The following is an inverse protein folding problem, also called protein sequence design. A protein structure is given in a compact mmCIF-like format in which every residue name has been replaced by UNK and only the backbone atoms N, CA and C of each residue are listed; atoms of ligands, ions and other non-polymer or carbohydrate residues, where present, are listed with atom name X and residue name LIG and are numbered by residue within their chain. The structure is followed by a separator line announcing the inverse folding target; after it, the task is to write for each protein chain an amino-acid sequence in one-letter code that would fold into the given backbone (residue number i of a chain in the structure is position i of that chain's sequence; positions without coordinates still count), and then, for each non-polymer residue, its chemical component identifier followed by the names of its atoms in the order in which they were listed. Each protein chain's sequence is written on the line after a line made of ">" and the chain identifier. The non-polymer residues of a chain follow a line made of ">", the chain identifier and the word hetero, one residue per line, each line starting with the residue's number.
data_IF_208203915272
#
_entry.id   IF_208203915272
#
_cell.length_a   1.000
_cell.length_b   1.000
_cell.length_c   1.000
_cell.angle_alpha   90.00
_cell.angle_beta   90.00
_cell.angle_gamma   90.00
#
_symmetry.space_group_name_H-M   'P 1'
#
loop_
_entity.id
_entity.type
_entity.pdbx_description
1 polymer ?
#
# COMPACT_ATOMS: atom_id res chain seq x y z
N UNK A 1 -57.68 2.41 49.65
CA UNK A 1 -57.31 0.82 49.59
C UNK A 1 -56.69 0.27 48.16
N UNK A 2 -55.78 1.06 48.48
CA UNK A 2 -54.44 0.37 46.42
C UNK A 2 -53.67 -0.05 47.43
N UNK A 3 -53.28 -0.73 47.96
CA UNK A 3 -52.02 -2.04 47.86
C UNK A 3 -51.26 -1.38 47.32
N UNK A 4 -50.07 -0.60 48.00
CA UNK A 4 -48.61 -0.25 47.41
C UNK A 4 -47.79 -1.60 47.35
N UNK A 5 -47.65 -2.60 46.96
CA UNK A 5 -46.60 -3.78 46.75
C UNK A 5 -45.42 -3.43 46.93
N UNK A 6 -44.44 -2.92 47.78
CA UNK A 6 -43.20 -3.43 47.91
C UNK A 6 -42.65 -4.37 47.42
N UNK A 7 -43.01 -4.08 45.30
CA UNK A 7 -41.40 -4.90 44.91
C UNK A 7 -40.15 -5.18 45.27
N UNK A 8 -39.93 -5.60 46.04
CA UNK A 8 -38.41 -6.54 46.67
C UNK A 8 -37.82 -7.18 45.39
N UNK A 9 -36.83 -6.41 44.69
CA UNK A 9 -36.14 -7.07 43.75
C UNK A 9 -34.46 -6.67 44.40
N UNK A 10 -34.49 -7.16 45.53
CA UNK A 10 -32.91 -7.75 45.50
C UNK A 10 -32.48 -8.82 45.00
N UNK A 11 -31.58 -8.86 44.11
CA UNK A 11 -31.05 -10.06 43.14
C UNK A 11 -30.66 -9.72 41.71
N UNK A 12 -29.96 -8.70 41.71
CA UNK A 12 -29.28 -9.07 40.25
C UNK A 12 -27.69 -9.18 40.52
N UNK A 13 -27.24 -10.67 41.01
CA UNK A 13 -25.67 -11.38 41.18
C UNK A 13 -25.07 -11.21 39.89
N UNK A 14 -24.39 -9.76 40.56
CA UNK A 14 -23.14 -9.61 39.18
C UNK A 14 -22.38 -10.84 39.66
N UNK A 15 -22.61 -11.51 38.69
CA UNK A 15 -21.64 -12.86 38.52
C UNK A 15 -19.56 -12.58 38.54
N UNK A 16 -18.95 -12.72 39.17
CA UNK A 16 -17.53 -12.38 39.17
C UNK A 16 -17.11 -12.41 37.92
N UNK A 17 -16.31 -11.40 37.55
CA UNK A 17 -15.77 -11.47 36.33
C UNK A 17 -14.29 -11.55 36.82
N UNK A 18 -14.32 -13.26 36.68
CA UNK A 18 -13.42 -14.15 36.99
C UNK A 18 -11.89 -12.98 36.64
N UNK A 19 -11.33 -12.59 37.47
CA UNK A 19 -9.82 -11.45 36.74
C UNK A 19 -9.00 -12.60 36.56
N UNK A 20 -8.73 -12.42 35.50
CA UNK A 20 -7.45 -13.79 35.26
C UNK A 20 -6.27 -12.80 36.11
N UNK A 21 -5.50 -13.29 37.05
CA UNK A 21 -4.77 -13.16 37.55
C UNK A 21 -3.85 -14.11 36.94
N UNK A 22 -2.81 -13.64 35.62
CA UNK A 22 -1.54 -13.99 35.08
C UNK A 22 -0.63 -13.35 36.11
N UNK A 23 0.43 -14.79 36.75
CA UNK A 23 1.70 -14.10 37.18
C UNK A 23 2.49 -13.48 36.34
N UNK A 24 3.09 -12.14 36.68
CA UNK A 24 4.12 -11.80 35.95
C UNK A 24 5.20 -12.25 35.46
N UNK A 25 5.44 -13.36 35.78
CA UNK A 25 6.52 -14.48 35.16
C UNK A 25 6.32 -14.94 34.43
N UNK A 26 4.87 -15.24 33.89
CA UNK A 26 4.18 -15.56 32.70
C UNK A 26 3.44 -14.83 31.85
N UNK A 27 3.21 -13.67 32.28
CA UNK A 27 3.07 -12.90 31.73
C UNK A 27 4.18 -11.90 30.73
N UNK A 28 5.42 -11.96 31.41
CA UNK A 28 6.30 -11.14 30.68
C UNK A 28 7.07 -12.47 29.37
N UNK A 29 7.06 -13.75 29.19
CA UNK A 29 7.47 -14.53 27.99
C UNK A 29 5.89 -14.46 27.52
N UNK A 30 5.33 -14.28 27.38
CA UNK A 30 3.94 -14.05 26.69
C UNK A 30 3.59 -12.74 25.64
N UNK A 31 3.88 -11.83 26.62
CA UNK A 31 3.86 -10.20 26.10
C UNK A 31 5.19 -10.42 24.84
N UNK A 32 6.50 -10.77 25.41
CA UNK A 32 7.50 -11.15 24.55
C UNK A 32 7.20 -11.59 23.75
N UNK A 33 6.68 -12.98 23.67
CA UNK A 33 5.94 -14.02 22.22
C UNK A 33 4.96 -13.34 21.60
N UNK A 34 4.32 -12.41 21.93
CA UNK A 34 3.18 -11.40 20.63
C UNK A 34 4.16 -10.52 20.38
N UNK A 35 5.32 -9.44 21.38
CA UNK A 35 5.85 -9.00 19.87
C UNK A 35 6.47 -9.36 19.12
N UNK A 36 7.19 -10.54 19.16
CA UNK A 36 8.10 -11.18 18.14
C UNK A 36 6.75 -11.95 17.26
N UNK A 37 6.14 -12.37 17.56
CA UNK A 37 4.67 -12.74 16.37
C UNK A 37 4.37 -11.36 15.56
N UNK A 38 3.73 -10.77 16.43
CA UNK A 38 3.35 -8.98 15.90
C UNK A 38 4.49 -9.00 14.44
N UNK A 39 5.73 -9.28 15.24
CA UNK A 39 6.45 -8.01 14.42
C UNK A 39 6.94 -9.25 12.67
N UNK A 40 6.83 -10.73 13.22
CA UNK A 40 6.77 -11.73 11.91
C UNK A 40 5.86 -11.77 11.06
N UNK A 41 4.82 -11.66 11.41
CA UNK A 41 3.30 -11.48 10.57
C UNK A 41 3.49 -9.98 10.07
N UNK A 42 3.66 -8.95 10.71
CA UNK A 42 4.17 -7.86 9.92
C UNK A 42 5.05 -7.88 8.56
N UNK A 43 6.46 -8.24 8.89
CA UNK A 43 7.11 -8.01 8.05
C UNK A 43 7.09 -9.10 6.98
N UNK A 44 6.52 -10.02 7.24
CA UNK A 44 6.37 -11.50 5.92
C UNK A 44 4.98 -11.63 5.54
N UNK A 45 4.19 -10.85 6.24
CA UNK A 45 2.19 -10.94 5.48
C UNK A 45 2.01 -9.60 5.24
N UNK A 46 2.40 -8.11 5.88
CA UNK A 46 1.90 -7.00 5.78
C UNK A 46 2.51 -6.26 4.63
N UNK A 47 3.93 -5.93 4.93
CA UNK A 47 4.80 -5.87 4.44
C UNK A 47 4.53 -6.14 2.53
N UNK A 48 4.94 -6.99 2.63
CA UNK A 48 4.58 -7.48 1.24
C UNK A 48 3.52 -7.02 0.12
N UNK A 49 2.18 -7.57 1.19
CA UNK A 49 0.76 -7.04 0.83
C UNK A 49 0.54 -5.93 0.49
N UNK A 50 0.77 -4.65 1.66
CA UNK A 50 0.87 -3.70 1.54
C UNK A 50 2.09 -2.40 1.06
N UNK A 51 3.06 -3.11 1.40
CA UNK A 51 4.31 -2.20 1.11
C UNK A 51 4.89 -2.93 -0.50
N UNK A 52 4.58 -3.63 -0.93
CA UNK A 52 5.85 -4.11 -2.17
C UNK A 52 5.07 -2.60 -3.20
N UNK A 53 6.32 -2.07 -3.10
CA UNK A 53 6.49 -0.50 -3.92
C UNK A 53 5.77 -0.76 -5.22
N UNK A 54 4.48 -0.22 -5.15
CA UNK A 54 3.59 0.95 -5.98
C UNK A 54 4.48 1.89 -5.30
N UNK A 55 6.12 2.26 -6.55
CA UNK A 55 6.79 3.31 -6.04
C UNK A 55 5.85 4.85 -6.31
N UNK A 56 4.94 5.23 -5.43
CA UNK A 56 4.18 6.61 -5.28
C UNK A 56 5.07 7.31 -4.74
N UNK A 57 6.16 8.22 -5.32
CA UNK A 57 6.77 9.24 -4.85
C UNK A 57 8.13 9.10 -3.83
N UNK A 58 8.93 8.38 -4.34
CA UNK A 58 10.48 8.77 -4.06
C UNK A 58 11.40 8.84 -5.11
N UNK A 59 11.73 10.32 -5.23
CA UNK A 59 12.47 10.88 -5.92
C UNK A 59 13.84 9.58 -6.21
N UNK A 60 13.58 9.24 -7.69
CA UNK A 60 14.87 8.38 -7.84
C UNK A 60 16.17 9.33 -8.21
N UNK A 61 16.95 9.10 -7.05
CA UNK A 61 18.46 9.68 -7.58
C UNK A 61 18.86 8.32 -8.05
N UNK A 62 19.33 8.81 -9.42
CA UNK A 62 20.35 7.92 -10.46
C UNK A 62 20.92 6.73 -9.89
N UNK A 63 19.88 5.33 -9.58
CA UNK A 63 20.95 4.40 -9.68
C UNK A 63 21.17 3.65 -10.95
N UNK A 64 22.27 4.20 -11.88
CA UNK A 64 22.78 3.08 -12.77
C UNK A 64 23.51 1.72 -12.29
N UNK A 65 22.38 1.04 -11.88
CA UNK A 65 23.45 -0.65 -12.13
C UNK A 65 22.66 -1.67 -12.91
N UNK A 66 22.89 -2.45 -14.10
CA UNK A 66 22.85 -3.64 -14.82
C UNK A 66 22.82 -3.76 -15.84
N UNK A 67 23.64 -4.61 -15.92
CA UNK A 67 24.06 -4.66 -17.56
C UNK A 67 23.54 -6.26 -17.60
N UNK A 68 22.61 -6.45 -18.79
CA UNK A 68 22.32 -7.99 -18.97
C UNK A 68 21.72 -7.49 -20.40
N UNK A 69 22.85 -7.44 -21.77
CA UNK A 69 23.01 -7.44 -23.07
C UNK A 69 22.43 -6.06 -23.90
N UNK A 70 23.83 -5.36 -24.29
CA UNK A 70 23.23 -4.02 -25.19
C UNK A 70 22.46 -3.27 -25.19
N UNK A 71 21.26 -3.31 -23.89
CA UNK A 71 20.02 -2.01 -24.09
C UNK A 71 20.72 -0.68 -24.64
N UNK A 72 19.93 -0.27 -25.09
CA UNK A 72 19.96 0.88 -25.45
C UNK A 72 20.57 2.36 -24.28
N UNK A 73 20.06 3.83 -24.37
CA UNK A 73 19.64 4.55 -23.64
C UNK A 73 18.46 4.55 -23.36
N UNK A 74 18.22 4.25 -21.98
CA UNK A 74 16.62 4.27 -21.42
C UNK A 74 15.71 5.32 -20.98
N UNK A 75 15.22 5.89 -21.74
CA UNK A 75 13.97 7.15 -21.38
C UNK A 75 12.68 6.86 -20.31
N UNK A 76 13.37 6.89 -19.35
CA UNK A 76 12.02 6.65 -18.47
C UNK A 76 10.64 7.53 -18.34
N UNK A 77 9.33 7.36 -18.76
CA UNK A 77 8.37 8.29 -18.61
C UNK A 77 7.46 8.09 -16.96
N UNK A 78 7.35 9.21 -16.76
CA UNK A 78 6.66 9.38 -15.33
C UNK A 78 5.48 8.50 -15.09
N UNK A 79 4.98 7.85 -14.38
CA UNK A 79 3.65 7.42 -14.17
C UNK A 79 2.51 8.37 -14.91
N UNK A 80 1.74 7.64 -15.79
CA UNK A 80 0.58 7.90 -16.09
C UNK A 80 -0.88 7.13 -16.08
N UNK A 81 -1.59 8.08 -15.08
CA UNK A 81 -2.55 7.88 -14.52
C UNK A 81 -4.06 8.04 -15.40
N UNK A 82 -4.80 7.20 -15.96
CA UNK A 82 -5.84 8.04 -16.82
C UNK A 82 -7.07 7.18 -16.41
N UNK A 83 -8.18 7.65 -17.02
CA UNK A 83 -9.30 6.72 -16.86
C UNK A 83 -9.86 6.78 -18.08
N UNK A 84 -9.71 5.05 -18.36
CA UNK A 84 -10.07 4.44 -19.90
C UNK A 84 -11.45 5.06 -20.11
N UNK A 85 -11.85 4.85 -21.48
CA UNK A 85 -12.90 4.53 -22.21
C UNK A 85 -14.19 3.52 -21.59
N UNK A 86 -15.14 3.55 -21.23
CA UNK A 86 -16.04 2.62 -21.11
C UNK A 86 -16.03 2.42 -19.47
N UNK A 87 -15.05 2.68 -18.91
CA UNK A 87 -14.90 2.66 -17.32
C UNK A 87 -15.67 2.93 -16.55
N UNK A 88 -16.83 3.78 -16.61
CA UNK A 88 -17.79 4.42 -16.20
C UNK A 88 -17.37 5.02 -14.56
N UNK A 89 -16.18 5.12 -14.66
CA UNK A 89 -15.10 5.66 -13.37
C UNK A 89 -15.03 4.53 -12.52
N UNK A 90 -15.37 4.09 -12.56
CA UNK A 90 -14.87 2.68 -11.62
C UNK A 90 -13.63 1.84 -11.23
N UNK A 91 -13.26 2.15 -12.89
CA UNK A 91 -11.42 1.48 -12.78
C UNK A 91 -10.82 2.75 -13.48
N UNK A 92 -9.34 2.63 -12.72
CA UNK A 92 -8.30 3.93 -13.42
C UNK A 92 -7.03 2.47 -13.98
N UNK A 93 -6.41 3.09 -14.78
CA UNK A 93 -5.10 2.82 -14.90
C UNK A 93 -3.93 3.48 -14.53
N UNK A 94 -2.95 2.90 -13.98
CA UNK A 94 -1.54 3.03 -13.67
C UNK A 94 -0.49 2.53 -14.46
N UNK A 95 0.21 3.27 -14.90
CA UNK A 95 1.84 2.96 -15.97
C UNK A 95 2.34 3.43 -16.11
N UNK A 96 3.74 2.65 -15.63
CA UNK A 96 5.09 3.03 -15.56
C UNK A 96 5.61 2.59 -16.98
N UNK A 97 6.45 3.40 -17.90
CA UNK A 97 6.55 2.90 -19.09
C UNK A 97 8.36 3.64 -19.61
N UNK A 98 9.03 2.61 -20.32
CA UNK A 98 10.22 3.16 -20.06
C UNK A 98 10.44 3.13 -21.80
N UNK A 99 11.32 3.68 -22.48
CA UNK A 99 11.98 3.57 -24.22
C UNK A 99 12.99 3.64 -23.96
N UNK A 100 13.26 2.26 -24.70
CA UNK A 100 14.72 2.27 -25.22
C UNK A 100 14.93 2.73 -26.60
N UNK A 101 16.81 3.60 -26.04
CA UNK A 101 16.83 4.73 -27.59
C UNK A 101 18.45 4.50 -27.80
N UNK A 102 18.33 4.81 -29.43
CA UNK A 102 19.09 3.78 -29.70
C UNK A 102 20.54 5.26 -29.19
N UNK A 103 20.32 6.66 -29.21
CA UNK A 103 21.13 7.63 -28.94
C UNK A 103 21.29 8.35 -27.82
N UNK A 104 21.82 9.32 -27.16
CA UNK A 104 21.47 10.43 -26.47
C UNK A 104 20.81 11.46 -27.16
N UNK A 105 21.00 11.95 -27.98
CA UNK A 105 20.24 12.85 -28.52
C UNK A 105 18.87 12.87 -28.41
N UNK A 106 18.78 11.27 -29.02
CA UNK A 106 16.90 11.54 -29.38
C UNK A 106 16.47 11.09 -27.57
N UNK A 107 16.92 10.83 -26.55
CA UNK A 107 16.71 10.98 -25.27
C UNK A 107 16.62 12.59 -24.59
N UNK A 108 17.58 13.49 -25.26
CA UNK A 108 16.95 14.96 -25.37
C UNK A 108 15.90 15.41 -25.66
N UNK A 109 15.80 14.90 -27.22
CA UNK A 109 14.93 15.06 -27.85
C UNK A 109 13.39 14.79 -27.54
N UNK A 110 13.19 13.47 -27.10
CA UNK A 110 11.87 13.11 -25.89
C UNK A 110 11.90 14.36 -24.61
N UNK A 111 12.80 14.20 -23.94
CA UNK A 111 12.49 14.99 -22.76
C UNK A 111 11.53 16.50 -23.30
N UNK A 112 12.49 17.13 -24.13
CA UNK A 112 12.06 18.67 -24.37
C UNK A 112 10.71 18.40 -25.03
N UNK A 113 10.15 17.49 -25.58
CA UNK A 113 8.74 17.23 -25.98
C UNK A 113 7.88 16.03 -24.86
N UNK A 114 8.47 16.34 -23.50
CA UNK A 114 7.80 15.29 -23.03
C UNK A 114 5.65 15.21 -22.48
N UNK A 115 5.92 16.84 -22.73
CA UNK A 115 4.46 17.45 -22.35
C UNK A 115 3.63 16.64 -23.90
N UNK A 116 4.30 16.52 -24.85
CA UNK A 116 3.22 15.94 -26.57
C UNK A 116 3.56 14.40 -26.19
N UNK A 117 4.20 13.82 -25.62
CA UNK A 117 4.61 12.65 -25.57
C UNK A 117 3.49 11.84 -24.77
N UNK A 118 3.12 12.61 -23.39
CA UNK A 118 2.68 12.14 -22.44
C UNK A 118 0.91 12.78 -22.87
N UNK A 119 0.63 13.63 -23.87
CA UNK A 119 -0.70 14.02 -24.43
C UNK A 119 -1.23 12.71 -25.52
N UNK A 120 0.17 12.15 -26.35
CA UNK A 120 -0.24 11.25 -27.54
C UNK A 120 -0.31 9.77 -26.63
N UNK A 121 0.66 9.74 -25.20
CA UNK A 121 0.34 8.62 -24.55
C UNK A 121 -1.28 8.18 -23.80
N UNK A 122 -1.35 9.49 -22.99
CA UNK A 122 -2.85 9.65 -22.39
C UNK A 122 -3.81 9.37 -23.36
N UNK A 123 -3.82 10.01 -24.73
CA UNK A 123 -4.87 9.86 -25.66
C UNK A 123 -5.00 8.33 -26.32
N UNK A 124 -4.22 7.55 -26.41
CA UNK A 124 -3.72 5.92 -27.13
C UNK A 124 -4.33 5.30 -25.90
N UNK A 125 -4.01 5.64 -24.78
CA UNK A 125 -4.78 4.90 -23.39
C UNK A 125 -6.38 5.17 -23.19
N UNK A 126 -6.17 6.43 -23.26
CA UNK A 126 -7.70 6.69 -22.80
C UNK A 126 -8.99 6.32 -23.36
N UNK A 127 -8.72 5.53 -24.93
CA UNK A 127 -9.23 5.53 -25.94
C UNK A 127 -10.36 4.34 -26.06
#
# INVERSE_FOLDING_TARGET
>A
MADEKELNLEGVEEKPKSGFKLDIKIAIPILLAQIITSYLLASFVIVPAFFSPVQAGQEVEEEEEGDDGEFGIVYQVEDIIVNPAESGGTHYVVINMAFELDSEEDSEVLHKKDPKLRDILIRTISS
#
